data_IF_186241690741
#
_entry.id   IF_186241690741
#
_cell.length_a   1.000
_cell.length_b   1.000
_cell.length_c   1.000
_cell.angle_alpha   90.00
_cell.angle_beta   90.00
_cell.angle_gamma   90.00
#
_symmetry.space_group_name_H-M   'P 1'
#
loop_
_entity.id
_entity.type
_entity.pdbx_description
1 polymer ?
#
# COMPACT_ATOMS: atom_id res chain seq x y z
N UNK A 1 -7.75 -50.54 -2.58
CA UNK A 1 -7.28 -49.39 -1.78
C UNK A 1 -6.25 -48.48 -1.39
N UNK A 2 -5.18 -49.54 -1.36
CA UNK A 2 -3.66 -48.71 -1.81
C UNK A 2 -3.53 -47.67 -2.85
N UNK A 3 -4.28 -47.66 -4.22
CA UNK A 3 -3.88 -46.61 -5.55
C UNK A 3 -4.63 -45.50 -5.00
N UNK A 4 -5.58 -45.81 -4.28
CA UNK A 4 -6.64 -44.16 -4.03
C UNK A 4 -5.96 -43.70 -2.37
N UNK A 5 -5.51 -44.31 -1.91
CA UNK A 5 -4.69 -43.68 -0.83
C UNK A 5 -3.33 -43.38 -0.85
N UNK A 6 -2.84 -42.97 -2.31
CA UNK A 6 -1.45 -43.19 -2.67
C UNK A 6 -1.68 -41.28 -3.57
N UNK A 7 -3.11 -41.41 -3.95
CA UNK A 7 -3.72 -40.30 -4.68
C UNK A 7 -4.16 -39.00 -3.86
N UNK A 8 -4.71 -39.40 -2.70
CA UNK A 8 -5.46 -38.51 -1.88
C UNK A 8 -4.42 -37.74 -1.20
N UNK A 9 -3.01 -38.65 -0.71
CA UNK A 9 -1.61 -38.17 -0.06
C UNK A 9 -1.03 -37.10 -1.06
N UNK A 10 -0.83 -37.69 -2.98
CA UNK A 10 -0.06 -36.88 -3.42
C UNK A 10 -1.32 -35.32 -3.75
N UNK A 11 -2.26 -35.69 -4.05
CA UNK A 11 -3.47 -34.31 -4.08
C UNK A 11 -2.86 -33.04 -3.09
N UNK A 12 -3.20 -33.79 -1.53
CA UNK A 12 -2.25 -32.97 -0.85
C UNK A 12 -1.52 -32.05 -0.60
N UNK A 13 -0.66 -32.88 -1.14
CA UNK A 13 1.14 -32.49 -1.52
C UNK A 13 1.04 -31.49 -2.40
N UNK A 14 0.21 -31.52 -3.01
CA UNK A 14 0.11 -30.82 -4.18
C UNK A 14 -0.67 -29.67 -4.35
N UNK A 15 -1.46 -29.36 -3.58
CA UNK A 15 -1.87 -28.91 -2.48
C UNK A 15 -1.12 -27.32 -1.58
N UNK A 16 -0.22 -28.55 -1.14
CA UNK A 16 0.86 -27.91 -0.01
C UNK A 16 1.64 -27.27 -0.67
N UNK A 17 2.57 -27.56 -1.82
CA UNK A 17 3.25 -26.98 -2.82
C UNK A 17 2.43 -25.88 -3.76
N UNK A 18 1.49 -25.54 -4.14
CA UNK A 18 0.99 -24.83 -4.58
C UNK A 18 0.52 -23.06 -3.71
N UNK A 19 0.67 -23.57 -2.18
CA UNK A 19 -0.10 -22.66 -1.40
C UNK A 19 1.81 -21.86 -1.08
N UNK A 20 2.61 -22.63 -0.83
CA UNK A 20 4.24 -22.54 -0.63
C UNK A 20 4.94 -21.49 -1.48
N UNK A 21 4.39 -22.29 -3.15
CA UNK A 21 4.81 -21.27 -4.36
C UNK A 21 4.12 -20.02 -4.69
N UNK A 22 2.83 -19.73 -3.87
CA UNK A 22 2.36 -19.11 -4.20
C UNK A 22 2.48 -17.47 -3.43
N UNK A 23 3.31 -17.97 -2.17
CA UNK A 23 4.25 -17.12 -1.22
C UNK A 23 5.32 -16.64 -1.86
N UNK A 24 5.97 -17.65 -2.11
CA UNK A 24 7.59 -17.11 -2.89
C UNK A 24 7.12 -16.72 -3.98
N UNK A 25 6.37 -16.60 -4.54
CA UNK A 25 5.76 -15.65 -5.57
C UNK A 25 5.18 -13.96 -5.35
N UNK A 26 5.33 -13.90 -3.98
CA UNK A 26 4.83 -12.56 -3.55
C UNK A 26 3.45 -12.46 -3.72
N UNK A 27 2.64 -13.51 -3.76
CA UNK A 27 1.16 -13.28 -3.67
C UNK A 27 0.26 -13.37 -2.67
N UNK A 28 -0.56 -12.97 -2.11
CA UNK A 28 -0.97 -12.76 -0.73
C UNK A 28 -2.73 -12.93 -1.21
N UNK A 29 -3.40 -13.45 -1.96
CA UNK A 29 -4.91 -13.40 -2.25
C UNK A 29 -5.56 -13.03 -1.32
N UNK A 30 -6.78 -12.91 -1.36
CA UNK A 30 -7.81 -12.73 -0.65
C UNK A 30 -8.40 -14.22 -0.64
N UNK A 31 -9.18 -14.85 0.27
CA UNK A 31 -9.82 -15.96 0.36
C UNK A 31 -10.71 -16.20 -0.64
N UNK A 32 -11.42 -15.26 -1.25
CA UNK A 32 -12.15 -15.44 -2.44
C UNK A 32 -11.42 -15.88 -3.57
N UNK A 33 -9.94 -15.33 -3.84
CA UNK A 33 -9.60 -15.44 -4.99
C UNK A 33 -8.56 -16.46 -5.22
N UNK A 34 -8.40 -17.12 -3.75
CA UNK A 34 -7.42 -18.48 -3.42
C UNK A 34 -8.93 -19.57 -3.48
N UNK A 35 -10.03 -19.39 -3.29
CA UNK A 35 -11.24 -20.24 -3.34
C UNK A 35 -11.00 -20.31 -4.88
N UNK A 36 -11.31 -19.47 -5.77
CA UNK A 36 -11.70 -19.38 -7.28
C UNK A 36 -10.31 -20.25 -8.13
N UNK A 37 -9.35 -19.83 -7.54
CA UNK A 37 -8.34 -20.35 -8.27
C UNK A 37 -8.10 -21.53 -7.54
N UNK A 38 -7.75 -22.26 -6.58
CA UNK A 38 -7.77 -23.39 -5.89
C UNK A 38 -8.99 -25.11 -6.23
N UNK A 39 -10.18 -24.35 -7.13
CA UNK A 39 -11.40 -25.13 -7.25
C UNK A 39 -11.07 -25.64 -9.08
N UNK A 40 -10.41 -24.28 -9.71
CA UNK A 40 -10.41 -24.19 -10.96
C UNK A 40 -8.73 -25.52 -11.20
N UNK A 41 -7.95 -25.33 -10.23
CA UNK A 41 -6.39 -26.45 -10.03
C UNK A 41 -7.01 -28.02 -9.52
N UNK A 42 -7.61 -27.56 -8.71
CA UNK A 42 -7.67 -29.13 -7.73
C UNK A 42 -9.32 -29.52 -7.65
N UNK A 43 -10.16 -28.64 -8.34
CA UNK A 43 -11.44 -29.26 -8.63
C UNK A 43 -12.69 -28.67 -7.08
N UNK A 44 -13.49 -28.56 -6.72
CA UNK A 44 -14.32 -28.59 -5.89
C UNK A 44 -13.93 -29.19 -4.42
N UNK A 45 -13.38 -30.93 -4.61
CA UNK A 45 -13.23 -31.10 -3.35
C UNK A 45 -12.08 -30.54 -2.23
N UNK A 46 -11.53 -29.28 -3.11
CA UNK A 46 -10.42 -28.89 -1.82
C UNK A 46 -10.62 -27.84 -0.58
N UNK A 47 -11.78 -27.63 -1.16
CA UNK A 47 -13.23 -26.87 -0.44
C UNK A 47 -12.21 -27.30 1.29
N UNK A 48 -12.95 -28.74 1.52
CA UNK A 48 -13.01 -29.74 2.67
C UNK A 48 -11.51 -29.71 3.37
N UNK A 49 -10.51 -29.84 2.28
CA UNK A 49 -8.97 -29.78 3.00
C UNK A 49 -8.00 -28.76 3.63
N UNK A 50 -8.49 -27.34 2.43
CA UNK A 50 -7.56 -26.35 2.52
C UNK A 50 -7.34 -25.92 4.21
N UNK A 51 -8.43 -26.08 4.71
CA UNK A 51 -8.14 -25.24 6.19
C UNK A 51 -7.50 -26.40 7.21
N UNK A 52 -7.60 -27.42 6.92
CA UNK A 52 -6.36 -28.84 7.32
C UNK A 52 -4.78 -28.79 7.13
N UNK A 53 -4.77 -28.03 5.78
CA UNK A 53 -3.31 -28.45 5.01
C UNK A 53 -2.99 -26.90 5.30
N UNK A 54 -3.42 -25.76 5.79
CA UNK A 54 -2.91 -24.84 5.82
C UNK A 54 -2.55 -24.69 7.64
N UNK A 55 -3.30 -25.09 8.48
CA UNK A 55 -3.10 -25.55 9.69
C UNK A 55 -1.77 -26.24 10.01
N UNK A 56 -1.52 -27.22 9.15
CA UNK A 56 -0.38 -28.26 9.01
C UNK A 56 0.98 -27.27 8.92
N UNK A 57 0.81 -26.34 7.66
CA UNK A 57 1.36 -25.28 7.28
C UNK A 57 2.03 -24.59 8.63
N UNK A 58 0.79 -24.07 9.17
CA UNK A 58 1.04 -22.86 10.17
C UNK A 58 2.52 -23.69 11.53
N UNK A 59 1.99 -24.94 11.87
CA UNK A 59 2.47 -25.72 12.70
C UNK A 59 4.30 -25.91 12.02
N UNK A 60 4.35 -26.12 11.31
CA UNK A 60 5.38 -26.55 9.88
C UNK A 60 6.59 -25.36 10.59
N UNK A 61 7.97 -25.79 10.58
CA UNK A 61 9.05 -24.64 10.41
C UNK A 61 9.70 -24.24 9.41
N UNK A 62 8.68 -24.27 7.95
CA UNK A 62 9.24 -23.88 6.84
C UNK A 62 9.16 -22.34 6.89
N UNK A 63 8.01 -22.03 7.46
CA UNK A 63 7.03 -20.52 7.21
C UNK A 63 7.77 -19.24 8.25
N UNK A 64 8.26 -18.25 7.29
CA UNK A 64 8.56 -17.18 8.39
C UNK A 64 7.05 -16.47 9.22
N UNK A 65 7.64 -15.71 10.14
CA UNK A 65 6.42 -15.51 11.11
C UNK A 65 5.51 -14.47 10.23
N UNK A 66 5.64 -13.41 9.27
CA UNK A 66 4.98 -12.82 8.62
C UNK A 66 3.89 -13.73 7.29
N UNK A 67 4.53 -14.92 7.26
CA UNK A 67 3.92 -15.93 6.07
C UNK A 67 2.91 -16.51 7.08
N UNK A 68 3.41 -16.70 8.30
CA UNK A 68 2.16 -17.36 9.09
C UNK A 68 1.23 -16.67 9.93
N UNK A 69 1.53 -15.74 9.61
CA UNK A 69 0.88 -14.79 10.09
C UNK A 69 -0.62 -14.63 9.14
N UNK A 70 0.15 -14.08 7.65
CA UNK A 70 -0.76 -14.60 6.79
C UNK A 70 -1.93 -15.81 6.66
N UNK A 71 -1.60 -16.63 6.85
CA UNK A 71 -2.25 -17.95 6.45
C UNK A 71 -3.33 -18.16 7.52
N UNK A 72 -2.97 -17.70 8.85
CA UNK A 72 -3.82 -17.42 10.22
C UNK A 72 -5.14 -16.57 9.86
N UNK A 73 -4.62 -15.43 9.23
CA UNK A 73 -5.73 -14.45 8.54
C UNK A 73 -6.64 -14.79 7.64
N UNK A 74 -6.32 -15.55 7.07
CA UNK A 74 -6.59 -16.21 5.73
C UNK A 74 -7.23 -17.66 6.24
N UNK A 75 -7.54 -18.17 7.81
CA UNK A 75 -8.62 -19.21 7.93
C UNK A 75 -9.24 -18.32 9.18
N UNK A 76 -8.80 -17.45 9.52
CA UNK A 76 -9.81 -16.61 10.21
C UNK A 76 -11.58 -16.86 10.62
N UNK A 77 -12.48 -17.46 11.05
CA UNK A 77 -13.50 -17.47 10.73
C UNK A 77 -14.19 -16.05 10.93
N UNK A 78 -13.70 -14.77 11.65
CA UNK A 78 -14.08 -13.79 11.71
C UNK A 78 -13.61 -12.67 10.52
N UNK A 79 -12.37 -13.07 10.42
CA UNK A 79 -12.10 -12.29 9.17
C UNK A 79 -13.10 -12.41 7.89
N UNK A 80 -13.92 -11.05 7.26
CA UNK A 80 -14.07 -11.11 6.03
C UNK A 80 -13.49 -11.27 4.94
N UNK A 81 -12.66 -11.41 4.65
CA UNK A 81 -11.34 -11.53 3.67
C UNK A 81 -10.60 -12.85 4.08
N UNK A 82 -11.30 -13.94 4.90
CA UNK A 82 -10.77 -15.35 5.15
C UNK A 82 -11.27 -15.97 4.20
N UNK A 83 -10.46 -17.52 3.68
CA UNK A 83 -11.02 -18.34 2.46
C UNK A 83 -12.08 -19.21 3.64
N UNK A 84 -12.02 -18.69 5.08
CA UNK A 84 -13.63 -19.67 5.72
C UNK A 84 -14.76 -18.76 5.10
N UNK A 85 -14.85 -17.30 5.17
CA UNK A 85 -15.66 -16.55 4.76
C UNK A 85 -16.59 -16.83 3.75
N UNK A 86 -15.45 -16.80 2.33
CA UNK A 86 -15.43 -17.31 0.84
C UNK A 86 -16.02 -18.51 0.81
N UNK A 87 -16.39 -19.87 1.50
CA UNK A 87 -16.88 -20.48 1.54
C UNK A 87 -18.14 -20.67 1.79
N UNK A 88 -18.66 -19.78 2.79
CA UNK A 88 -19.86 -19.07 2.85
C UNK A 88 -21.20 -18.91 1.69
N UNK A 89 -20.01 -18.00 0.68
CA UNK A 89 -21.01 -17.80 -0.50
C UNK A 89 -20.79 -16.16 -0.41
N UNK A 90 -20.78 -15.62 0.49
CA UNK A 90 -20.78 -14.51 0.42
C UNK A 90 -19.34 -13.30 -0.78
N UNK A 91 -20.04 -13.26 -1.74
CA UNK A 91 -19.22 -12.54 -2.83
C UNK A 91 -20.14 -11.71 -3.36
N UNK A 92 -19.58 -10.40 -3.79
CA UNK A 92 -20.19 -9.01 -4.21
C UNK A 92 -19.15 -8.90 -5.86
N UNK A 93 -19.59 -8.87 -6.64
CA UNK A 93 -19.82 -7.67 -7.66
C UNK A 93 -18.30 -7.18 -8.33
N UNK A 94 -17.30 -8.33 -8.66
CA UNK A 94 -16.27 -8.76 -9.36
C UNK A 94 -15.80 -7.74 -10.18
N UNK A 95 -17.47 -8.12 -11.25
CA UNK A 95 -17.08 -7.03 -12.40
C UNK A 95 -17.02 -5.77 -12.84
N UNK A 96 -17.88 -4.59 -12.00
CA UNK A 96 -17.73 -3.51 -12.24
C UNK A 96 -16.44 -3.29 -11.34
N UNK A 97 -15.53 -3.60 -10.15
CA UNK A 97 -14.25 -3.35 -9.60
C UNK A 97 -13.56 -3.65 -10.95
N UNK A 98 -13.24 -4.74 -11.62
CA UNK A 98 -12.20 -5.39 -12.86
C UNK A 98 -12.40 -3.78 -13.65
N UNK A 99 -13.77 -3.71 -14.25
CA UNK A 99 -13.83 -2.64 -15.17
C UNK A 99 -13.50 -0.93 -14.91
N UNK A 100 -13.04 -0.63 -13.41
CA UNK A 100 -12.73 0.55 -12.68
C UNK A 100 -11.63 0.39 -12.97
N UNK A 101 -10.65 -0.59 -12.29
CA UNK A 101 -9.38 -1.11 -12.14
C UNK A 101 -8.90 -0.84 -13.65
N UNK A 102 -9.63 -1.92 -14.63
CA UNK A 102 -9.03 -1.50 -15.69
C UNK A 102 -8.84 0.06 -16.61
N UNK A 103 -9.48 0.70 -16.02
CA UNK A 103 -10.09 1.85 -16.47
C UNK A 103 -8.67 3.12 -15.97
N UNK A 104 -8.49 2.51 -14.45
CA UNK A 104 -7.27 2.85 -13.92
C UNK A 104 -5.62 2.57 -14.07
N UNK A 105 -5.77 1.53 -14.70
CA UNK A 105 -4.58 0.83 -15.56
C UNK A 105 -4.31 1.85 -16.85
N UNK A 106 -5.42 2.05 -17.61
CA UNK A 106 -5.68 2.46 -18.68
C UNK A 106 -4.98 3.65 -18.86
N UNK A 107 -5.40 4.58 -17.72
CA UNK A 107 -5.39 6.07 -17.68
C UNK A 107 -3.72 5.84 -17.31
N UNK A 108 -3.25 4.97 -16.53
CA UNK A 108 -1.76 5.22 -16.40
C UNK A 108 -0.68 4.70 -17.16
N UNK A 109 -1.07 4.58 -18.46
CA UNK A 109 -0.94 4.09 -19.14
C UNK A 109 -0.56 5.31 -20.49
N UNK A 110 -1.97 6.17 -20.50
CA UNK A 110 -1.77 6.95 -21.21
C UNK A 110 -1.25 8.43 -20.56
N UNK A 111 -0.91 8.27 -19.32
CA UNK A 111 -0.33 8.76 -18.39
C UNK A 111 1.15 8.85 -18.73
N UNK A 112 1.87 7.72 -18.35
CA UNK A 112 3.28 7.34 -18.92
C UNK A 112 3.65 7.89 -20.34
N UNK A 113 2.88 8.00 -21.18
CA UNK A 113 2.85 8.90 -22.72
C UNK A 113 2.81 10.41 -22.74
N UNK A 114 2.71 10.60 -21.60
CA UNK A 114 2.59 12.30 -21.22
C UNK A 114 4.05 13.13 -20.98
N UNK A 115 3.73 13.78 -21.73
CA UNK A 115 5.52 14.99 -21.60
C UNK A 115 5.69 15.36 -20.12
N UNK A 116 4.61 15.38 -19.14
CA UNK A 116 4.41 15.66 -17.78
C UNK A 116 5.41 14.17 -17.07
N UNK A 117 5.09 13.19 -17.52
CA UNK A 117 5.52 12.31 -16.42
C UNK A 117 6.69 11.64 -17.28
N UNK A 118 7.29 11.96 -18.72
CA UNK A 118 8.82 12.01 -18.83
C UNK A 118 9.73 12.84 -18.49
N UNK A 119 8.63 14.33 -18.51
CA UNK A 119 9.49 15.30 -17.72
C UNK A 119 10.20 14.84 -15.95
N UNK A 120 9.19 14.17 -15.29
CA UNK A 120 9.18 13.57 -13.66
C UNK A 120 10.47 12.71 -14.19
N UNK A 121 10.79 11.64 -15.04
CA UNK A 121 11.03 10.21 -14.96
C UNK A 121 12.78 11.26 -15.46
N UNK A 122 12.67 11.45 -16.39
CA UNK A 122 13.84 12.70 -16.72
C UNK A 122 14.69 13.31 -15.36
N UNK A 123 13.80 13.73 -14.62
CA UNK A 123 14.49 14.64 -13.31
C UNK A 123 15.29 13.89 -12.08
N UNK A 124 14.06 12.60 -11.94
CA UNK A 124 14.66 11.62 -11.14
C UNK A 124 15.17 10.90 -11.66
N UNK A 125 15.81 10.70 -12.87
CA UNK A 125 16.94 10.07 -13.40
C UNK A 125 17.93 10.70 -13.24
N UNK A 126 18.42 11.85 -13.08
CA UNK A 126 19.83 13.12 -12.42
C UNK A 126 20.02 12.70 -11.17
N UNK A 127 19.32 11.73 -10.49
CA UNK A 127 19.62 11.80 -9.14
C UNK A 127 20.87 10.71 -8.95
N UNK A 128 22.10 10.56 -7.62
CA UNK A 128 22.79 9.55 -7.81
C UNK A 128 21.93 8.42 -6.95
N UNK A 129 22.25 7.08 -7.19
CA UNK A 129 21.42 6.23 -6.54
C UNK A 129 22.94 6.15 -5.23
N UNK A 130 22.26 6.81 -4.35
CA UNK A 130 23.05 6.78 -2.87
C UNK A 130 23.04 5.12 -2.33
N UNK A 131 24.01 5.32 -1.53
CA UNK A 131 23.77 3.51 -0.76
C UNK A 131 22.77 3.40 0.42
N UNK A 132 22.05 2.29 0.63
CA UNK A 132 20.97 1.79 1.83
C UNK A 132 21.16 2.57 2.84
N UNK A 133 22.26 2.79 3.14
CA UNK A 133 22.97 3.11 5.03
C UNK A 133 22.91 4.73 4.82
N UNK A 134 23.23 5.29 3.34
CA UNK A 134 23.28 7.25 3.53
C UNK A 134 21.76 6.81 3.07
N UNK A 135 20.72 6.49 2.86
CA UNK A 135 19.84 6.52 2.43
C UNK A 135 18.65 6.80 4.06
N UNK A 136 19.02 5.89 5.14
CA UNK A 136 18.86 5.62 6.38
C UNK A 136 19.30 6.91 6.89
N UNK A 137 21.00 7.13 7.00
CA UNK A 137 21.21 8.94 7.55
C UNK A 137 20.69 9.88 6.85
N UNK A 138 20.44 9.56 6.02
CA UNK A 138 19.34 10.91 5.73
C UNK A 138 18.10 10.68 6.25
N UNK A 139 17.27 9.45 6.14
CA UNK A 139 15.62 9.29 7.13
C UNK A 139 15.96 9.55 8.43
N UNK A 140 16.92 9.28 9.50
CA UNK A 140 17.20 9.96 10.58
C UNK A 140 17.05 11.47 10.82
N UNK A 141 17.54 11.88 9.71
CA UNK A 141 17.87 13.15 10.27
C UNK A 141 16.33 14.14 9.95
N UNK A 142 15.85 13.37 8.23
CA UNK A 142 14.94 14.34 7.87
C UNK A 142 14.38 12.54 7.42
N UNK A 143 13.13 12.57 8.29
CA UNK A 143 12.37 11.55 7.69
C UNK A 143 11.29 11.87 6.81
N UNK A 144 11.18 12.80 6.34
CA UNK A 144 10.72 13.39 5.22
C UNK A 144 11.24 13.67 4.07
N UNK A 145 12.50 13.69 3.71
CA UNK A 145 13.23 14.16 2.55
C UNK A 145 13.27 13.00 1.37
N UNK A 146 13.00 13.37 0.58
CA UNK A 146 12.38 12.13 -0.57
C UNK A 146 13.69 12.53 -1.88
N UNK A 147 14.21 13.86 -2.01
CA UNK A 147 14.79 13.74 -2.78
C UNK A 147 16.18 14.74 -2.14
N UNK A 148 17.28 13.90 -2.48
CA UNK A 148 18.46 15.21 -1.60
C UNK A 148 19.83 15.21 -2.69
N UNK A 149 20.47 15.95 -2.84
CA UNK A 149 21.73 16.16 -3.49
C UNK A 149 22.42 16.92 -2.89
N UNK A 150 23.74 17.25 -3.45
CA UNK A 150 25.13 17.99 -3.03
C UNK A 150 24.40 19.74 -3.49
N UNK A 151 25.17 20.42 -2.83
CA UNK A 151 25.32 21.85 -3.73
C UNK A 151 25.96 21.71 -4.52
N UNK A 152 26.71 21.30 -5.29
CA UNK A 152 27.14 21.22 -6.34
C UNK A 152 26.20 20.56 -7.53
N UNK A 153 25.66 19.71 -7.17
CA UNK A 153 24.72 19.01 -8.00
C UNK A 153 23.08 19.77 -8.28
N UNK A 154 22.84 20.20 -7.34
CA UNK A 154 21.81 21.20 -6.92
C UNK A 154 21.81 22.22 -8.69
N UNK A 155 23.07 22.63 -7.75
CA UNK A 155 23.22 24.14 -9.02
C UNK A 155 23.66 23.57 -10.25
N UNK A 156 24.84 21.95 -10.09
CA UNK A 156 24.70 22.16 -12.24
C UNK A 156 24.02 21.29 -12.49
N UNK A 157 23.44 20.28 -11.86
CA UNK A 157 22.71 19.61 -12.81
C UNK A 157 20.77 19.68 -12.81
N UNK A 158 20.37 20.53 -11.44
CA UNK A 158 19.34 20.84 -11.28
C UNK A 158 19.09 22.34 -11.33
N UNK A 159 19.72 23.39 -11.95
CA UNK A 159 19.61 24.95 -12.19
C UNK A 159 19.14 24.82 -10.92
N UNK A 160 19.30 25.08 -9.95
CA UNK A 160 18.91 25.11 -8.36
C UNK A 160 20.00 25.72 -7.19
N UNK A 161 19.46 26.85 -6.44
CA UNK A 161 20.79 27.46 -5.49
C UNK A 161 19.78 27.02 -4.58
N UNK A 162 20.84 26.75 -3.14
CA UNK A 162 20.55 26.79 -1.99
C UNK A 162 19.74 28.29 -1.64
N UNK A 163 18.84 28.03 -0.61
CA UNK A 163 18.72 29.05 0.18
C UNK A 163 19.50 29.72 1.14
N UNK A 164 19.01 31.17 1.59
CA UNK A 164 20.04 31.18 2.70
C UNK A 164 20.26 30.13 3.68
N UNK A 165 19.15 30.02 4.74
CA UNK A 165 19.28 29.28 5.41
C UNK A 165 18.88 27.77 5.25
N UNK A 166 19.32 27.49 4.43
CA UNK A 166 19.27 25.88 3.94
C UNK A 166 19.72 24.86 4.56
N UNK A 167 18.91 24.06 5.01
CA UNK A 167 19.65 23.06 6.64
C UNK A 167 20.42 21.83 5.46
N UNK A 168 21.75 21.33 6.09
CA UNK A 168 22.62 20.27 5.48
C UNK A 168 22.06 18.90 6.46
N UNK A 169 22.28 17.77 5.49
CA UNK A 169 22.01 16.60 6.19
C UNK A 169 23.48 15.81 5.98
N UNK A 170 23.93 14.95 6.54
CA UNK A 170 25.11 14.29 6.58
C UNK A 170 24.88 12.87 5.91
N UNK A 171 25.95 12.78 5.03
CA UNK A 171 26.27 11.08 4.55
C UNK A 171 27.59 11.49 4.34
N UNK A 172 27.23 9.60 4.41
CA UNK A 172 28.90 8.99 3.98
C UNK A 172 29.40 9.05 2.59
N UNK A 173 30.51 9.18 2.58
CA UNK A 173 31.22 9.18 1.29
C UNK A 173 32.47 8.57 1.44
N UNK A 174 33.03 7.81 -0.07
CA UNK A 174 34.60 7.38 0.15
C UNK A 174 35.41 8.26 -0.01
N UNK A 175 36.32 8.24 1.08
CA UNK A 175 37.87 8.96 0.88
C UNK A 175 37.40 10.32 1.66
N UNK A 176 36.23 10.51 1.81
CA UNK A 176 35.84 11.67 2.88
C UNK A 176 34.86 11.34 4.00
N UNK A 177 35.16 11.88 5.72
CA UNK A 177 34.60 11.32 6.30
C UNK A 177 33.01 11.36 6.83
N UNK A 178 32.52 12.63 6.04
CA UNK A 178 31.42 12.75 5.82
C UNK A 178 31.15 14.20 4.25
N UNK A 179 29.97 14.00 3.79
CA UNK A 179 29.59 15.01 3.08
C UNK A 179 28.35 15.65 3.04
N UNK A 180 27.87 16.87 2.93
CA UNK A 180 26.79 17.68 3.09
C UNK A 180 25.74 17.70 1.51
N UNK A 181 24.28 16.96 1.78
CA UNK A 181 23.50 16.91 0.88
C UNK A 181 22.07 17.93 1.21
N UNK A 182 21.28 18.19 0.42
CA UNK A 182 20.10 19.33 1.01
C UNK A 182 19.45 19.01 0.30
N UNK A 183 18.36 18.96 1.21
CA UNK A 183 16.57 18.21 0.27
C UNK A 183 16.17 19.17 -0.96
N UNK A 184 15.72 18.84 -1.73
CA UNK A 184 14.84 19.68 -2.49
C UNK A 184 13.97 20.92 -1.81
N UNK A 185 13.68 20.92 -0.85
CA UNK A 185 12.95 22.02 -0.38
C UNK A 185 13.67 23.22 0.18
N UNK A 186 15.18 22.89 0.78
CA UNK A 186 16.11 23.68 0.51
C UNK A 186 17.06 24.92 -0.11
N UNK A 187 15.93 24.25 -1.58
CA UNK A 187 16.71 25.24 -3.02
C UNK A 187 15.42 25.93 -3.26
N UNK A 188 15.93 26.40 -4.28
CA UNK A 188 15.16 27.69 -5.17
C UNK A 188 15.46 28.09 -6.66
N UNK A 189 15.31 28.07 -7.39
CA UNK A 189 15.39 28.34 -8.49
C UNK A 189 14.74 27.45 -9.73
N UNK A 190 15.03 26.65 -11.03
CA UNK A 190 14.52 26.24 -11.98
C UNK A 190 13.16 25.49 -11.28
N UNK A 191 11.61 25.95 -11.95
CA UNK A 191 10.67 25.28 -11.72
C UNK A 191 10.69 23.72 -11.69
N UNK A 192 10.38 22.72 -10.95
CA UNK A 192 10.30 21.24 -11.13
C UNK A 192 9.29 21.00 -12.02
N UNK A 193 9.06 19.89 -12.56
CA UNK A 193 8.31 18.90 -13.34
C UNK A 193 7.07 18.99 -12.35
N UNK A 194 5.91 19.49 -13.01
CA UNK A 194 4.87 20.24 -12.41
C UNK A 194 3.92 18.54 -11.40
N UNK A 195 4.40 17.33 -11.86
CA UNK A 195 4.04 16.07 -11.68
C UNK A 195 4.85 16.04 -9.86
N UNK A 196 5.92 16.67 -9.29
CA UNK A 196 6.49 16.48 -8.58
C UNK A 196 6.11 17.25 -7.32
N UNK A 197 5.29 18.48 -7.80
CA UNK A 197 4.91 19.34 -7.07
C UNK A 197 2.90 19.18 -6.64
N UNK A 198 2.66 18.94 -7.67
CA UNK A 198 0.91 18.37 -8.06
C UNK A 198 0.50 16.75 -7.60
N UNK A 199 1.47 15.70 -7.56
CA UNK A 199 1.43 14.46 -7.06
C UNK A 199 0.64 14.21 -6.37
N UNK A 200 -0.11 14.77 -4.92
CA UNK A 200 -1.30 15.05 -4.16
C UNK A 200 -2.41 15.59 -4.35
N UNK A 201 -2.76 16.27 -5.51
CA UNK A 201 -3.55 17.58 -5.98
C UNK A 201 -5.46 16.65 -6.30
N UNK A 202 -6.05 17.24 -5.22
CA UNK A 202 -7.57 16.48 -6.05
C UNK A 202 -8.35 17.51 -6.22
N UNK A 203 -9.32 17.94 -6.96
CA UNK A 203 -10.25 19.10 -7.15
C UNK A 203 -11.59 18.00 -7.72
N UNK A 204 -12.93 18.88 -7.54
CA UNK A 204 -14.15 18.37 -7.73
C UNK A 204 -15.21 19.07 -6.16
N UNK A 205 -16.34 18.70 -5.99
CA UNK A 205 -17.07 19.15 -5.49
C UNK A 205 -16.98 18.22 -3.97
N UNK A 206 -16.27 19.38 -3.39
CA UNK A 206 -16.05 19.07 -2.04
C UNK A 206 -17.04 18.89 -1.04
N UNK A 207 -16.80 18.01 0.21
CA UNK A 207 -17.27 18.09 1.29
C UNK A 207 -16.98 17.99 2.46
N UNK A 208 -16.29 18.86 3.26
CA UNK A 208 -15.56 18.98 4.35
C UNK A 208 -16.02 17.67 5.97
N UNK A 209 -17.20 17.33 5.31
CA UNK A 209 -17.56 16.14 6.29
C UNK A 209 -16.85 14.87 5.81
N UNK A 210 -16.33 14.66 4.94
CA UNK A 210 -16.17 13.81 4.25
C UNK A 210 -14.51 13.40 5.40
N UNK A 211 -14.01 14.15 5.17
CA UNK A 211 -12.85 14.00 6.01
C UNK A 211 -12.87 14.24 7.40
N UNK A 212 -14.02 14.68 8.10
CA UNK A 212 -14.03 14.89 8.86
C UNK A 212 -14.24 13.58 9.87
N UNK A 213 -15.09 13.07 8.46
CA UNK A 213 -16.25 11.52 8.74
C UNK A 213 -14.71 10.44 9.01
N UNK A 214 -13.98 10.56 7.89
CA UNK A 214 -12.71 9.56 7.74
C UNK A 214 -11.63 9.86 9.09
N UNK A 215 -11.45 11.02 9.69
CA UNK A 215 -10.83 11.22 10.64
C UNK A 215 -11.23 10.66 11.61
N UNK A 216 -12.85 10.70 12.23
CA UNK A 216 -12.83 10.21 13.36
C UNK A 216 -13.03 8.92 13.54
N UNK A 217 -13.28 8.51 12.26
CA UNK A 217 -13.46 6.69 11.93
C UNK A 217 -12.77 6.03 12.19
N UNK A 218 -11.47 6.87 11.49
CA UNK A 218 -10.07 5.98 11.53
C UNK A 218 -9.29 6.08 12.95
N UNK A 219 -9.78 7.24 14.21
CA UNK A 219 -9.47 7.01 15.19
C UNK A 219 -10.08 5.88 16.05
N UNK A 220 -11.45 5.41 15.69
CA UNK A 220 -12.01 4.36 16.09
C UNK A 220 -11.41 2.88 16.20
N UNK A 221 -10.43 2.99 14.72
CA UNK A 221 -9.61 2.06 14.39
C UNK A 221 -8.31 2.18 15.53
N UNK A 222 -8.15 2.79 16.45
CA UNK A 222 -7.00 3.09 17.06
C UNK A 222 -5.55 3.94 15.90
N UNK A 223 -6.14 4.56 15.27
CA UNK A 223 -5.23 5.17 13.76
C UNK A 223 -5.03 6.65 14.31
N UNK A 224 -4.04 7.27 14.43
CA UNK A 224 -3.88 8.45 14.60
C UNK A 224 -3.80 8.90 13.70
N UNK A 225 -4.57 10.16 13.29
CA UNK A 225 -4.00 11.16 12.20
C UNK A 225 -3.30 12.35 12.07
N UNK A 226 -2.06 12.83 12.27
CA UNK A 226 -1.41 14.55 12.60
C UNK A 226 -1.43 15.23 11.41
N UNK A 227 -1.87 16.56 11.25
CA UNK A 227 -1.35 17.34 9.94
C UNK A 227 0.07 18.01 10.14
N UNK A 228 1.59 17.74 9.68
CA UNK A 228 2.30 18.20 10.11
C UNK A 228 3.33 18.77 8.67
N UNK A 229 3.90 19.83 8.76
CA UNK A 229 4.75 19.90 7.48
C UNK A 229 5.73 18.85 7.21
N UNK A 230 5.71 18.44 5.81
CA UNK A 230 6.70 17.33 5.18
C UNK A 230 7.48 18.45 4.05
N UNK A 231 8.27 17.38 3.42
CA UNK A 231 8.40 17.72 2.54
C UNK A 231 7.82 17.97 1.11
N UNK A 232 7.76 19.28 0.55
CA UNK A 232 7.14 19.28 -0.84
C UNK A 232 6.93 18.05 -1.79
N UNK A 233 7.58 16.55 -1.56
CA UNK A 233 7.78 15.43 -2.59
C UNK A 233 7.15 14.74 -1.16
N UNK A 234 6.27 15.15 -0.14
CA UNK A 234 6.03 13.68 0.40
C UNK A 234 4.36 14.60 0.66
N UNK A 235 3.39 14.10 0.72
CA UNK A 235 2.14 14.12 0.80
C UNK A 235 1.77 13.67 2.15
N UNK A 236 2.40 12.24 2.80
CA UNK A 236 2.14 11.40 3.46
C UNK A 236 2.65 10.71 4.15
N UNK A 237 2.62 9.53 5.03
CA UNK A 237 3.03 8.40 5.34
C UNK A 237 1.93 7.97 6.33
N UNK A 238 2.26 6.93 6.50
CA UNK A 238 1.42 5.56 7.42
C UNK A 238 2.78 4.44 8.22
N UNK A 239 2.03 4.89 9.67
CA UNK A 239 3.73 3.78 10.05
C UNK A 239 2.75 3.24 11.32
N UNK A 240 3.75 2.47 12.33
CA UNK A 240 3.21 2.06 13.59
C UNK A 240 3.15 3.16 14.38
N UNK A 241 2.40 3.33 15.65
CA UNK A 241 2.57 4.57 16.88
C UNK A 241 3.79 3.94 17.63
N UNK A 242 4.89 3.90 17.36
CA UNK A 242 5.56 4.01 18.98
C UNK A 242 5.74 4.56 20.04
N UNK A 243 5.04 5.67 19.93
CA UNK A 243 5.29 6.85 21.14
C UNK A 243 4.17 6.35 22.07
N UNK A 244 2.90 5.97 21.09
CA UNK A 244 1.18 6.47 22.30
C UNK A 244 1.10 4.81 21.91
N UNK A 245 1.62 3.73 23.15
CA UNK A 245 0.87 2.41 23.00
C UNK A 245 -0.33 2.59 22.88
N UNK A 246 -1.10 3.82 23.28
CA UNK A 246 -3.02 3.29 23.05
C UNK A 246 -3.99 3.53 21.52
N UNK A 247 -2.49 3.97 20.76
CA UNK A 247 -2.55 3.75 19.40
C UNK A 247 -2.10 2.39 18.72
N UNK A 248 -2.48 2.08 17.62
CA UNK A 248 -2.17 1.08 17.07
C UNK A 248 -0.82 1.68 15.70
N UNK A 249 -1.67 2.38 14.87
CA UNK A 249 -1.08 3.19 13.82
C UNK A 249 -1.07 4.44 13.67
N UNK A 250 -0.47 4.87 13.24
CA UNK A 250 -0.01 6.97 12.58
C UNK A 250 -0.08 7.11 11.59
N UNK A 251 -0.90 8.14 10.72
CA UNK A 251 -0.64 8.63 9.78
C UNK A 251 -0.27 10.03 9.76
N UNK A 252 0.74 10.59 9.20
CA UNK A 252 0.94 11.83 8.95
C UNK A 252 1.26 12.48 7.93
N UNK A 253 -0.04 13.77 7.50
CA UNK A 253 -0.30 14.29 6.19
C UNK A 253 0.32 15.74 6.40
N UNK A 254 0.64 16.43 5.03
CA UNK A 254 1.30 17.86 4.87
C UNK A 254 0.01 18.60 5.00
N UNK A 255 0.28 19.27 6.43
CA UNK A 255 -0.71 20.65 6.57
C UNK A 255 -0.86 21.66 5.53
N UNK A 256 -0.08 21.33 4.31
CA UNK A 256 -0.33 22.57 3.49
C UNK A 256 -1.14 22.25 2.50
N UNK A 257 -1.33 21.06 2.16
CA UNK A 257 -2.37 20.39 1.33
C UNK A 257 -3.50 21.02 1.47
N UNK A 258 -4.28 21.13 0.38
CA UNK A 258 -5.85 21.92 0.73
C UNK A 258 -6.46 20.56 1.27
N UNK A 259 -7.91 20.79 1.39
CA UNK A 259 -8.99 19.55 2.05
C UNK A 259 -9.43 17.99 1.14
N UNK A 260 -9.59 18.14 0.19
CA UNK A 260 -9.57 17.27 -0.83
C UNK A 260 -8.42 16.58 -1.10
N UNK A 261 -7.20 17.41 -1.09
CA UNK A 261 -5.92 16.47 -1.01
C UNK A 261 -5.58 15.88 0.14
N UNK A 262 -5.62 16.34 1.25
CA UNK A 262 -5.74 15.94 2.40
C UNK A 262 -6.45 14.44 2.63
N UNK A 263 -7.49 14.50 2.04
CA UNK A 263 -8.39 13.60 1.90
C UNK A 263 -8.27 12.47 1.32
N UNK A 264 -7.70 11.99 -0.13
CA UNK A 264 -7.46 11.75 -1.21
C UNK A 264 -6.19 10.95 -0.79
N UNK A 265 -4.90 11.28 0.19
CA UNK A 265 -4.09 11.42 0.54
C UNK A 265 -4.37 10.86 2.09
N UNK A 266 -5.34 10.74 2.58
CA UNK A 266 -5.16 9.92 3.70
C UNK A 266 -6.36 8.43 3.32
N UNK A 267 -7.10 8.21 2.32
CA UNK A 267 -7.59 7.54 1.88
C UNK A 267 -6.27 6.21 1.46
N UNK A 268 -5.55 6.66 0.72
CA UNK A 268 -4.18 6.26 0.06
C UNK A 268 -3.27 5.45 1.35
N UNK A 269 -3.34 6.16 2.28
CA UNK A 269 -2.42 5.93 3.74
C UNK A 269 -3.51 5.16 4.52
N UNK A 270 -4.51 4.70 4.53
CA UNK A 270 -5.49 4.13 4.95
C UNK A 270 -5.94 3.16 4.37
N UNK A 271 -5.56 3.28 2.97
CA UNK A 271 -5.31 1.66 2.25
C UNK A 271 -4.19 0.54 2.57
N UNK A 272 -3.11 1.74 2.53
CA UNK A 272 -1.95 0.67 3.52
C UNK A 272 -2.38 -0.47 4.88
N UNK A 273 -3.04 0.38 5.26
CA UNK A 273 -2.98 0.24 6.86
C UNK A 273 -4.44 -1.17 6.79
N UNK A 274 -5.39 -0.68 6.13
CA UNK A 274 -6.68 -2.24 5.77
C UNK A 274 -6.31 -3.25 4.92
N UNK A 275 -5.47 -3.01 4.20
CA UNK A 275 -5.01 -4.21 3.28
C UNK A 275 -3.76 -4.48 3.64
N UNK A 276 -3.29 -4.04 5.00
CA UNK A 276 -2.29 -5.17 5.54
C UNK A 276 -0.90 -5.43 4.99
N UNK A 277 -0.83 -3.89 4.48
CA UNK A 277 0.86 -3.44 4.30
C UNK A 277 1.90 -3.59 5.28
N UNK A 278 1.63 -2.84 6.38
CA UNK A 278 2.34 -2.35 7.51
C UNK A 278 2.01 -3.52 8.56
N UNK A 279 1.19 -5.08 8.29
CA UNK A 279 1.21 -6.05 8.97
C UNK A 279 -0.31 -5.82 9.94
N UNK A 280 -0.22 -7.43 10.35
CA UNK A 280 -1.23 -7.34 10.90
C UNK A 280 -1.18 -6.88 12.51
N UNK A 281 -2.57 -6.55 12.55
CA UNK A 281 -2.84 -5.95 13.95
C UNK A 281 -3.47 -7.10 15.07
N UNK A 282 -3.08 -6.76 16.47
CA UNK A 282 -3.08 -8.03 17.25
C UNK A 282 -5.11 -8.27 17.56
N UNK A 283 -5.61 -7.05 17.24
CA UNK A 283 -7.21 -7.32 17.37
C UNK A 283 -7.67 -7.77 15.79
N UNK A 284 -6.79 -8.37 15.09
CA UNK A 284 -6.90 -8.63 13.55
C UNK A 284 -8.31 -7.91 12.69
N UNK A 285 -8.26 -6.24 13.17
CA UNK A 285 -9.20 -5.55 12.51
C UNK A 285 -8.79 -5.29 11.02
N UNK A 286 -7.72 -5.76 10.60
CA UNK A 286 -7.11 -5.84 8.75
C UNK A 286 -5.74 -6.95 8.80
N UNK A 287 -5.37 -7.60 7.64
CA UNK A 287 -4.93 -8.67 7.60
C UNK A 287 -3.74 -8.76 7.46
N UNK A 288 -2.28 -9.62 7.78
CA UNK A 288 -1.03 -9.14 6.90
C UNK A 288 -1.18 -9.46 5.70
N UNK A 289 -0.36 -8.52 5.17
CA UNK A 289 -0.22 -8.64 3.39
C UNK A 289 1.50 -8.09 3.53
N UNK A 290 2.51 -8.46 4.07
CA UNK A 290 3.74 -7.78 3.73
C UNK A 290 4.69 -8.89 3.15
N UNK A 291 4.18 -9.47 2.40
CA UNK A 291 5.18 -10.16 1.63
C UNK A 291 5.00 -9.89 0.10
N UNK A 292 4.46 -8.87 0.12
CA UNK A 292 3.74 -8.38 -1.33
C UNK A 292 4.94 -7.61 -1.65
N UNK A 293 5.43 -7.69 -3.07
CA UNK A 293 6.53 -6.76 -3.36
C UNK A 293 6.24 -5.68 -3.17
N UNK A 294 6.46 -4.62 -3.65
CA UNK A 294 6.63 -3.15 -3.14
C UNK A 294 5.66 -2.26 -4.89
N UNK A 295 5.75 -2.88 -5.51
CA UNK A 295 4.99 -2.94 -6.64
C UNK A 295 3.67 -3.04 -6.57
N UNK A 296 3.35 -3.94 -6.12
CA UNK A 296 1.94 -4.93 -5.81
C UNK A 296 1.53 -4.31 -4.57
N UNK A 297 2.02 -3.16 -3.48
CA UNK A 297 1.43 -2.37 -2.18
C UNK A 297 1.11 -1.36 -2.77
N UNK A 298 2.10 -0.54 -3.75
CA UNK A 298 1.18 1.05 -4.18
C UNK A 298 0.45 0.86 -5.32
N UNK A 299 0.32 -0.37 -5.89
CA UNK A 299 -0.83 -0.16 -6.90
C UNK A 299 -2.08 -0.75 -5.98
N UNK A 300 -2.10 -1.10 -5.31
CA UNK A 300 -3.52 -1.77 -4.48
C UNK A 300 -4.02 -0.54 -3.59
N UNK A 301 -2.66 0.34 -3.06
CA UNK A 301 -3.02 1.36 -1.69
C UNK A 301 -3.54 2.64 -2.83
N UNK A 302 -3.36 2.77 -3.96
CA UNK A 302 -3.43 3.67 -4.85
C UNK A 302 -5.05 3.47 -5.73
N UNK A 303 -5.24 2.20 -5.82
CA UNK A 303 -6.27 2.00 -6.58
C UNK A 303 -7.34 2.07 -5.84
N UNK A 304 -7.17 1.78 -4.45
CA UNK A 304 -8.51 1.93 -3.20
C UNK A 304 -8.52 3.50 -3.32
N UNK A 305 -7.35 3.79 -3.13
CA UNK A 305 -7.75 5.74 -2.90
C UNK A 305 -8.39 5.87 -4.20
N UNK A 306 -8.05 5.87 -5.30
CA UNK A 306 -8.55 6.30 -7.23
C UNK A 306 -10.22 5.89 -7.00
N UNK A 307 -10.54 4.93 -6.20
CA UNK A 307 -11.82 4.41 -6.50
C UNK A 307 -12.60 5.16 -5.57
N UNK A 308 -12.41 5.24 -3.99
CA UNK A 308 -12.92 6.16 -3.24
C UNK A 308 -13.22 7.86 -3.41
N UNK A 309 -12.34 8.18 -4.25
CA UNK A 309 -12.23 9.86 -4.56
C UNK A 309 -13.11 9.77 -5.92
N UNK A 310 -12.84 9.32 -6.91
CA UNK A 310 -13.62 9.03 -7.86
C UNK A 310 -14.69 9.04 -7.22
N UNK A 311 -15.58 7.83 -6.88
CA UNK A 311 -16.85 7.40 -6.32
C UNK A 311 -17.32 8.67 -5.74
N UNK A 312 -16.41 9.46 -5.47
CA UNK A 312 -16.78 10.70 -4.17
C UNK A 312 -16.94 12.20 -5.46
N UNK A 313 -16.99 11.77 -6.21
CA UNK A 313 -16.27 12.83 -7.42
C UNK A 313 -15.52 14.01 -7.29
N UNK A 314 -14.51 13.19 -6.99
CA UNK A 314 -12.98 13.84 -7.07
C UNK A 314 -11.90 13.04 -7.85
N UNK A 315 -11.55 14.16 -8.60
CA UNK A 315 -10.80 13.57 -9.56
C UNK A 315 -9.29 14.36 -9.24
N UNK A 316 -8.08 13.29 -9.21
CA UNK A 316 -6.83 13.83 -8.54
C UNK A 316 -5.57 12.95 -9.25
N UNK A 317 -4.61 13.33 -9.08
CA UNK A 317 -3.22 12.58 -9.55
C UNK A 317 -2.73 11.39 -8.69
N UNK A 318 -3.40 10.38 -8.31
CA UNK A 318 -3.25 9.41 -8.10
C UNK A 318 -2.25 8.56 -8.88
N UNK A 319 -2.99 8.63 -9.72
CA UNK A 319 -2.40 8.08 -11.55
C UNK A 319 -0.89 7.89 -11.82
N UNK A 320 -0.63 9.28 -11.44
CA UNK A 320 1.00 9.73 -11.45
C UNK A 320 2.33 8.35 -10.79
N UNK A 321 1.70 8.03 -9.76
CA UNK A 321 2.43 7.15 -9.31
C UNK A 321 2.62 5.79 -9.24
N UNK A 322 1.41 5.25 -10.30
CA UNK A 322 1.33 3.92 -10.78
C UNK A 322 1.89 3.97 -12.01
N UNK A 323 1.95 5.04 -12.72
CA UNK A 323 2.30 5.05 -14.29
C UNK A 323 3.95 4.51 -14.40
N UNK A 324 4.72 5.00 -12.97
CA UNK A 324 5.64 4.45 -13.28
C UNK A 324 6.20 2.98 -13.06
N UNK A 325 5.70 2.11 -12.26
CA UNK A 325 5.60 0.47 -12.24
C UNK A 325 4.88 -0.27 -13.34
N UNK A 326 3.51 -0.01 -14.31
CA UNK A 326 3.04 -0.16 -15.32
C UNK A 326 4.03 0.02 -16.39
N UNK A 327 4.82 -1.00 -16.31
CA UNK A 327 5.55 -1.76 -17.84
C UNK A 327 4.62 -2.45 -18.55
N UNK A 328 3.62 -2.85 -18.09
CA UNK A 328 2.80 -3.57 -19.21
C UNK A 328 1.07 -3.74 -18.72
N UNK A 329 0.48 -4.27 -20.12
CA UNK A 329 -1.05 -4.22 -19.45
C UNK A 329 -1.28 -5.33 -18.52
N UNK A 330 -0.84 -5.94 -18.12
CA UNK A 330 -0.80 -7.44 -16.70
C UNK A 330 -0.86 -7.24 -15.49
N UNK A 331 -1.58 -7.02 -14.83
CA UNK A 331 -2.06 -6.91 -13.34
C UNK A 331 -1.07 -7.52 -13.32
N UNK A 332 0.04 -7.34 -11.83
CA UNK A 332 0.77 -8.33 -11.24
C UNK A 332 0.52 -8.83 -10.49
N UNK A 333 0.66 -10.47 -10.84
CA UNK A 333 -0.03 -11.76 -9.85
C UNK A 333 0.20 -11.57 -8.72
N UNK A 334 0.37 -10.43 -7.97
CA UNK A 334 0.16 -10.04 -6.18
C UNK A 334 -1.02 -9.30 -5.84
N UNK A 335 -1.62 -8.78 -7.40
CA UNK A 335 -2.87 -7.83 -6.66
C UNK A 335 -4.11 -8.76 -6.52
N UNK A 336 -4.84 -8.25 -5.47
CA UNK A 336 -5.75 -8.75 -5.29
C UNK A 336 -7.07 -7.85 -5.42
N UNK A 337 -7.82 -8.25 -6.48
CA UNK A 337 -8.88 -7.05 -6.78
C UNK A 337 -9.77 -7.75 -5.94
N UNK A 338 -10.20 -8.20 -5.03
CA UNK A 338 -11.14 -8.77 -3.76
C UNK A 338 -10.87 -7.65 -3.13
N UNK A 339 -9.46 -7.54 -2.19
CA UNK A 339 -8.90 -6.68 -1.44
C UNK A 339 -9.43 -5.00 -1.66
N UNK A 340 -8.87 -5.02 -2.69
CA UNK A 340 -8.88 -3.43 -3.43
C UNK A 340 -10.58 -3.36 -3.14
N UNK A 341 -11.45 -4.01 -3.63
CA UNK A 341 -12.80 -3.45 -3.86
C UNK A 341 -13.23 -3.34 -2.29
N UNK A 342 -12.89 -4.55 -1.58
CA UNK A 342 -13.82 -4.07 -0.04
C UNK A 342 -12.83 -3.37 0.82
N UNK A 343 -12.08 -2.97 0.57
CA UNK A 343 -11.31 -1.82 1.39
C UNK A 343 -11.95 -0.28 0.88
N UNK A 344 -11.72 -0.36 -0.49
CA UNK A 344 -12.47 0.69 -1.10
C UNK A 344 -13.63 1.15 -0.84
N UNK A 345 -14.60 0.32 -0.51
CA UNK A 345 -15.70 0.23 -0.19
C UNK A 345 -15.91 0.89 1.43
N UNK A 346 -15.23 -0.01 2.36
CA UNK A 346 -15.14 0.27 3.36
C UNK A 346 -14.72 1.41 4.29
N UNK A 347 -13.63 2.12 3.36
CA UNK A 347 -12.82 3.42 3.40
C UNK A 347 -14.04 4.62 2.63
N UNK A 348 -14.73 4.50 1.34
CA UNK A 348 -15.74 5.04 1.27
C UNK A 348 -16.90 5.13 2.29
N UNK A 349 -17.43 4.18 3.43
CA UNK A 349 -18.62 4.02 4.20
C UNK A 349 -18.09 4.98 5.03
N UNK A 350 -16.71 4.76 5.38
CA UNK A 350 -15.98 5.92 6.65
C UNK A 350 -15.99 6.95 6.17
N UNK A 351 -16.16 7.31 5.26
CA UNK A 351 -16.09 8.62 4.78
C UNK A 351 -17.73 9.69 4.64
N UNK A 352 -18.60 8.57 3.86
CA UNK A 352 -19.71 9.48 3.84
C UNK A 352 -20.49 9.21 5.43
N UNK A 353 -20.43 8.22 6.38
CA UNK A 353 -20.71 7.80 7.53
C UNK A 353 -20.51 7.62 8.90
N UNK A 354 -20.96 7.73 9.99
CA UNK A 354 -20.10 7.23 11.01
C UNK A 354 -20.19 6.09 11.58
N UNK A 355 -19.25 5.12 11.52
CA UNK A 355 -19.53 3.70 11.65
C UNK A 355 -18.80 3.06 12.90
N UNK A 356 -19.69 2.03 13.38
CA UNK A 356 -19.72 2.05 14.75
C UNK A 356 -18.08 1.43 15.10
N UNK A 357 -17.36 1.54 16.53
CA UNK A 357 -16.09 1.39 16.76
C UNK A 357 -16.17 -0.08 16.75
N UNK A 358 -15.34 -0.51 16.03
CA UNK A 358 -14.71 -2.16 15.59
C UNK A 358 -14.60 -3.27 17.09
N UNK A 359 -14.74 -4.47 17.24
CA UNK A 359 -14.90 -5.27 18.35
C UNK A 359 -13.80 -5.79 18.76
N UNK A 360 -13.21 -5.69 19.39
CA UNK A 360 -11.87 -6.58 19.74
C UNK A 360 -12.13 -8.21 19.21
N UNK A 361 -11.39 -8.73 18.49
CA UNK A 361 -11.79 -9.87 18.36
C UNK A 361 -11.08 -10.99 19.41
N UNK A 362 -11.80 -11.60 19.82
CA UNK A 362 -11.37 -12.49 21.36
C UNK A 362 -10.19 -13.43 20.60
N UNK A 363 -9.08 -13.58 21.09
CA UNK A 363 -8.11 -14.67 20.76
C UNK A 363 -8.82 -15.93 21.68
N UNK A 364 -9.32 -16.65 20.67
CA UNK A 364 -9.59 -17.92 20.58
C UNK A 364 -8.20 -18.99 21.28
N UNK A 365 -8.43 -19.29 22.64
CA UNK A 365 -7.22 -19.65 23.05
C UNK A 365 -7.27 -21.20 22.47
#
# INVERSE_FOLDING_TARGET
MILLESNAEQYKKDVKIYLLEMIRNNRQPSGAELLDEIELFFGWKVRWDVRKIINDLIKSKTLTKIEKSYFIDLIDTESENSFICALGGQHNDKKNLKSTLDNLLGEGQRYRKSTEFLEMIEFMGKFRRYSPYNNMLVKIQNPHCTFYATQYDWLNRFERNLKEDAKPMLILAPMHPVMLVYDLDETEGKELPKELTDFAHFEGEWRPSLLTNLIQNANKYLIRIDFKKHSSTSAGFATLDRENLSNKMRISIHNKLDEPSRFGVLCHELAHIFLGHLGSDHDRWWPSRQNLDHQSVEIEAEAVAYIVTQRLGLQGSSISYLSSYLTGQNIAAGISIDYIGKIASKIEEMAVRRVETPKRKKQSN
#
